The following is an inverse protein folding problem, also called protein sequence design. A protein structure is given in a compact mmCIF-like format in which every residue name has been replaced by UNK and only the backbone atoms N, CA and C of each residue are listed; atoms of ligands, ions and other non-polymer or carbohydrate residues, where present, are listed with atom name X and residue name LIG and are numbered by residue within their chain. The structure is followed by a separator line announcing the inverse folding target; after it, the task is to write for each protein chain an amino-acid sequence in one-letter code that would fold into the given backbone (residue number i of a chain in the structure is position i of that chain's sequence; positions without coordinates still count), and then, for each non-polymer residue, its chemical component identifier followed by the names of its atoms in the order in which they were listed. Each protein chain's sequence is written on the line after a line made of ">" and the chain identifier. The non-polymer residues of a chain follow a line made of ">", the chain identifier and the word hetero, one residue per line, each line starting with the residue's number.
data_IF_126907308329
#
_entry.id   IF_126907308329
#
_cell.length_a   1.000
_cell.length_b   1.000
_cell.length_c   1.000
_cell.angle_alpha   90.00
_cell.angle_beta   90.00
_cell.angle_gamma   90.00
#
_symmetry.space_group_name_H-M   'P 1'
#
loop_
_entity.id
_entity.type
_entity.pdbx_description
1 polymer ?
#
# COMPACT_ATOMS: atom_id res chain seq x y z
N UNK A 1 2.11 0.12 44.41
CA UNK A 1 1.69 1.26 43.99
C UNK A 1 0.16 1.71 43.87
N UNK A 2 -0.05 3.18 44.28
CA UNK A 2 -1.06 3.26 44.45
C UNK A 2 -1.80 4.01 43.46
N UNK A 3 -3.21 3.57 42.81
CA UNK A 3 -3.70 4.15 41.42
C UNK A 3 -4.29 5.51 42.32
N UNK A 4 -4.31 6.63 41.83
CA UNK A 4 -5.05 7.82 41.44
C UNK A 4 -6.70 7.86 41.24
N UNK A 5 -7.55 7.80 42.47
CA UNK A 5 -8.77 7.57 41.41
C UNK A 5 -9.27 8.61 40.86
N UNK A 6 -8.66 9.62 40.54
CA UNK A 6 -8.96 10.79 39.89
C UNK A 6 -8.51 10.72 38.19
N UNK A 7 -6.97 10.41 38.28
CA UNK A 7 -6.76 10.59 37.08
C UNK A 7 -5.63 8.57 36.48
N UNK A 8 -6.19 7.73 37.42
CA UNK A 8 -5.32 6.74 37.45
C UNK A 8 -3.79 6.34 37.24
N UNK A 9 -3.39 7.66 37.94
CA UNK A 9 -1.75 7.45 37.43
C UNK A 9 -1.44 6.63 39.05
N UNK A 10 -0.24 5.67 38.62
CA UNK A 10 0.21 4.89 39.48
C UNK A 10 1.48 5.66 40.30
N UNK A 11 0.78 5.96 41.62
CA UNK A 11 1.84 7.18 42.89
C UNK A 11 3.03 6.40 43.58
N UNK A 12 3.51 6.48 43.76
CA UNK A 12 4.34 5.42 45.03
C UNK A 12 4.07 5.41 46.40
N UNK A 13 3.59 4.19 46.98
CA UNK A 13 3.04 4.02 48.01
C UNK A 13 3.43 5.02 49.38
N UNK A 14 4.97 5.48 49.64
CA UNK A 14 4.86 6.54 50.23
C UNK A 14 4.23 7.93 49.97
N UNK A 15 3.78 7.88 48.99
CA UNK A 15 3.01 9.20 48.11
C UNK A 15 1.99 9.92 48.63
N UNK A 16 2.03 10.90 49.21
CA UNK A 16 0.31 11.79 50.21
C UNK A 16 -0.18 12.59 48.99
N UNK A 17 -0.04 12.85 47.69
CA UNK A 17 -0.41 13.27 46.58
C UNK A 17 -0.30 13.05 45.03
N UNK A 18 -0.91 12.87 44.41
CA UNK A 18 -0.84 12.29 43.26
C UNK A 18 0.47 13.16 42.68
N UNK A 19 1.31 12.98 41.88
CA UNK A 19 2.28 13.53 41.22
C UNK A 19 1.53 14.44 39.79
N UNK A 20 0.37 13.97 38.87
CA UNK A 20 0.07 14.37 38.20
C UNK A 20 -1.00 15.50 38.35
N UNK A 21 -1.92 15.25 39.48
CA UNK A 21 -3.33 16.21 39.53
C UNK A 21 -3.52 16.60 41.14
N UNK A 22 -2.10 16.49 41.98
CA UNK A 22 -1.54 16.92 43.59
C UNK A 22 -2.76 16.53 44.33
N UNK A 23 -3.81 16.01 43.91
CA UNK A 23 -4.79 15.44 44.87
C UNK A 23 -4.60 14.51 46.00
N UNK A 24 -4.94 14.38 47.01
CA UNK A 24 -5.06 13.45 48.17
C UNK A 24 -4.71 12.44 47.76
N UNK A 25 -3.84 11.53 48.51
CA UNK A 25 -4.09 9.87 48.04
C UNK A 25 -3.44 8.83 48.70
N UNK A 26 -3.47 10.08 50.03
CA UNK A 26 -2.86 9.15 51.53
C UNK A 26 -3.72 8.17 52.00
N UNK A 27 -5.31 7.76 52.12
CA UNK A 27 -6.19 7.12 52.32
C UNK A 27 -6.04 6.03 50.63
N UNK A 28 -5.49 6.22 50.08
CA UNK A 28 -5.89 5.08 48.46
C UNK A 28 -4.94 3.95 48.91
N UNK A 29 -5.42 2.73 49.29
CA UNK A 29 -4.90 1.55 49.37
C UNK A 29 -3.57 1.18 48.46
N UNK A 30 -2.62 0.51 48.41
CA UNK A 30 -1.35 0.01 48.11
C UNK A 30 -2.15 -0.99 46.52
N UNK A 31 -2.10 -1.59 45.69
CA UNK A 31 -2.14 -2.48 45.03
C UNK A 31 -1.28 -3.04 44.97
N UNK A 32 -1.25 -4.24 45.26
CA UNK A 32 -0.57 -5.42 45.23
C UNK A 32 -0.77 -6.50 44.00
N UNK A 33 0.30 -5.37 42.71
CA UNK A 33 -0.09 -6.32 41.49
C UNK A 33 0.41 -7.92 42.15
N UNK A 34 -0.52 -9.07 41.82
CA UNK A 34 0.11 -9.93 41.68
C UNK A 34 1.31 -10.55 40.65
N UNK A 35 2.67 -10.88 41.12
CA UNK A 35 3.56 -10.99 39.64
C UNK A 35 3.34 -12.15 38.90
N UNK A 36 3.02 -11.76 37.72
CA UNK A 36 2.39 -12.63 36.48
C UNK A 36 2.97 -14.16 36.88
N UNK A 37 2.42 -15.05 36.71
CA UNK A 37 2.82 -16.25 36.49
C UNK A 37 3.67 -16.28 35.21
N UNK A 38 4.75 -16.65 35.30
CA UNK A 38 5.62 -16.93 34.30
C UNK A 38 5.51 -17.76 34.03
N UNK A 39 4.59 -18.40 32.86
CA UNK A 39 4.22 -19.61 32.36
C UNK A 39 5.13 -19.40 31.29
N UNK A 40 6.02 -20.42 31.68
CA UNK A 40 7.91 -20.55 31.02
C UNK A 40 7.48 -21.64 29.03
N UNK A 41 6.08 -21.79 29.51
CA UNK A 41 4.99 -22.83 28.52
C UNK A 41 5.33 -22.41 26.85
N UNK A 42 4.78 -20.74 27.07
CA UNK A 42 4.57 -20.24 25.72
C UNK A 42 6.31 -19.44 25.15
N UNK A 43 6.81 -19.52 26.49
CA UNK A 43 7.98 -19.10 25.61
C UNK A 43 8.77 -19.86 25.22
N UNK A 44 8.59 -21.28 25.71
CA UNK A 44 9.79 -22.47 25.15
C UNK A 44 9.05 -22.66 23.43
N UNK A 45 7.62 -22.46 23.74
CA UNK A 45 6.76 -22.86 22.21
C UNK A 45 7.29 -21.81 21.10
N UNK A 46 7.39 -20.25 21.85
CA UNK A 46 7.79 -19.38 20.53
C UNK A 46 9.00 -19.77 20.19
N UNK A 47 10.02 -20.15 21.46
CA UNK A 47 11.43 -20.45 20.74
C UNK A 47 11.40 -21.61 19.71
N UNK A 48 11.15 -22.65 19.86
CA UNK A 48 10.48 -23.59 19.19
C UNK A 48 10.06 -23.72 17.70
N UNK A 49 9.11 -22.46 17.55
CA UNK A 49 8.13 -22.88 16.36
C UNK A 49 9.56 -21.34 15.62
N UNK A 50 10.27 -20.35 16.41
CA UNK A 50 11.51 -19.46 15.65
C UNK A 50 12.44 -20.57 15.06
N UNK A 51 12.86 -21.56 16.15
CA UNK A 51 13.51 -22.49 15.87
C UNK A 51 13.36 -23.35 14.09
N UNK A 52 12.08 -23.79 14.04
CA UNK A 52 11.41 -24.19 12.72
C UNK A 52 11.89 -23.32 11.60
N UNK A 53 11.18 -22.15 11.92
CA UNK A 53 11.01 -21.34 11.11
C UNK A 53 12.48 -21.10 10.25
N UNK A 54 13.69 -20.63 11.30
CA UNK A 54 15.10 -20.93 10.82
C UNK A 54 15.52 -21.92 10.18
N UNK A 55 15.46 -23.16 10.70
CA UNK A 55 15.51 -24.50 10.07
C UNK A 55 14.63 -24.05 8.45
N UNK A 56 13.49 -23.68 8.35
CA UNK A 56 12.94 -24.04 6.82
C UNK A 56 13.43 -22.65 6.02
N UNK A 57 13.97 -21.78 6.76
CA UNK A 57 14.63 -20.54 6.15
C UNK A 57 16.05 -21.35 5.28
N UNK A 58 16.38 -22.07 5.94
CA UNK A 58 17.80 -22.43 5.81
C UNK A 58 17.89 -23.50 5.09
N UNK A 59 16.96 -24.52 5.27
CA UNK A 59 16.65 -25.52 4.08
C UNK A 59 16.20 -24.79 2.45
N UNK A 60 15.36 -23.40 2.56
CA UNK A 60 14.91 -23.02 1.26
C UNK A 60 16.16 -22.40 1.10
N UNK A 61 16.78 -21.63 1.67
CA UNK A 61 17.85 -20.48 1.85
C UNK A 61 19.03 -21.16 0.97
N UNK A 62 19.63 -22.76 1.22
CA UNK A 62 20.71 -23.74 0.78
C UNK A 62 20.23 -23.93 -0.16
N UNK A 63 18.70 -23.73 -0.89
CA UNK A 63 18.70 -24.18 -2.36
C UNK A 63 18.57 -22.58 -3.27
N UNK A 64 18.79 -21.35 -2.03
CA UNK A 64 19.19 -20.19 -3.01
C UNK A 64 20.76 -19.73 -3.24
N UNK A 65 21.81 -20.93 -2.73
CA UNK A 65 23.07 -20.34 -3.07
C UNK A 65 23.61 -21.01 -4.63
N UNK A 66 22.34 -20.39 -5.46
CA UNK A 66 22.99 -20.14 -7.01
C UNK A 66 23.50 -19.26 -7.27
N UNK A 67 24.68 -18.74 -7.72
CA UNK A 67 25.07 -17.37 -7.59
C UNK A 67 24.57 -16.95 -8.19
N UNK A 68 24.14 -15.37 -8.09
CA UNK A 68 23.87 -14.61 -9.15
C UNK A 68 23.90 -14.80 -10.51
N UNK A 69 23.13 -15.36 -11.37
CA UNK A 69 23.58 -15.87 -12.52
C UNK A 69 23.76 -14.37 -13.33
N UNK A 70 25.30 -14.61 -14.21
CA UNK A 70 25.71 -13.42 -14.69
C UNK A 70 24.50 -13.18 -16.11
N UNK A 71 24.45 -11.62 -16.62
CA UNK A 71 23.62 -11.27 -17.37
C UNK A 71 24.35 -12.03 -18.18
N UNK A 72 24.66 -13.04 -19.05
CA UNK A 72 25.27 -13.33 -20.15
C UNK A 72 24.44 -15.05 -20.54
N UNK A 73 23.56 -14.31 -21.80
CA UNK A 73 22.79 -15.30 -22.31
C UNK A 73 22.44 -16.97 -21.66
N UNK A 74 20.93 -16.90 -22.64
CA UNK A 74 20.51 -17.94 -22.45
C UNK A 74 20.34 -18.37 -20.94
N UNK A 75 19.21 -17.86 -20.24
CA UNK A 75 17.91 -18.67 -19.85
C UNK A 75 17.34 -17.93 -20.90
N UNK A 76 16.84 -19.51 -21.64
CA UNK A 76 15.55 -19.52 -22.32
C UNK A 76 14.24 -19.08 -20.83
N UNK A 77 14.10 -18.20 -20.75
CA UNK A 77 13.07 -17.52 -20.74
C UNK A 77 12.11 -18.59 -21.81
N UNK A 78 11.14 -19.68 -20.89
CA UNK A 78 10.58 -20.41 -21.76
C UNK A 78 9.51 -19.09 -22.84
N UNK A 79 9.75 -19.37 -24.25
CA UNK A 79 9.49 -18.28 -25.04
C UNK A 79 7.26 -17.69 -24.56
N UNK A 80 6.76 -18.89 -23.22
CA UNK A 80 5.40 -18.89 -23.34
C UNK A 80 5.48 -18.15 -21.96
N UNK A 81 6.33 -17.20 -21.59
CA UNK A 81 6.05 -16.09 -20.85
C UNK A 81 5.40 -14.77 -21.97
N UNK A 82 4.68 -15.06 -22.71
CA UNK A 82 4.15 -14.11 -23.81
C UNK A 82 3.54 -13.03 -22.83
N UNK A 83 4.06 -12.12 -22.97
CA UNK A 83 4.15 -10.95 -22.65
C UNK A 83 2.32 -10.69 -22.68
N UNK A 84 1.45 -11.26 -22.16
CA UNK A 84 0.21 -11.32 -22.25
C UNK A 84 -0.55 -9.62 -22.11
N UNK A 85 -1.24 -9.15 -22.69
CA UNK A 85 -2.40 -8.03 -22.81
C UNK A 85 -2.82 -8.11 -21.52
N UNK A 86 -3.40 -9.12 -20.99
CA UNK A 86 -4.05 -9.09 -19.66
C UNK A 86 -3.63 -9.10 -18.22
N UNK A 87 -2.63 -9.40 -18.67
CA UNK A 87 -1.17 -9.07 -17.47
C UNK A 87 -1.33 -7.37 -17.08
N UNK A 88 -1.16 -6.80 -18.40
CA UNK A 88 -0.95 -5.29 -18.17
C UNK A 88 -2.35 -4.77 -18.42
N UNK A 89 -3.08 -5.10 -18.33
CA UNK A 89 -5.02 -4.54 -17.74
C UNK A 89 -4.86 -5.41 -16.73
N UNK A 90 -4.79 -6.46 -16.13
CA UNK A 90 -4.60 -6.92 -14.64
C UNK A 90 -3.55 -5.35 -13.78
N UNK A 91 -2.56 -5.32 -14.24
CA UNK A 91 -1.49 -4.30 -13.33
C UNK A 91 -2.24 -2.84 -13.17
N UNK A 92 -2.73 -2.39 -14.39
CA UNK A 92 -3.44 -1.28 -14.72
C UNK A 92 -4.61 -1.25 -13.57
N UNK A 93 -5.66 -1.94 -13.68
CA UNK A 93 -5.94 -2.15 -12.24
C UNK A 93 -6.09 -1.84 -11.06
N UNK A 94 -4.81 -2.87 -10.77
CA UNK A 94 -3.88 -2.69 -9.33
C UNK A 94 -3.44 -1.32 -9.14
N UNK A 95 -2.57 -0.88 -10.14
CA UNK A 95 -2.63 0.87 -10.03
C UNK A 95 -3.24 1.50 -9.58
N UNK A 96 -5.09 1.37 -10.35
CA UNK A 96 -5.77 2.27 -9.50
C UNK A 96 -6.16 2.06 -8.55
N UNK A 97 -6.22 1.16 -8.15
CA UNK A 97 -6.74 0.82 -6.45
C UNK A 97 -5.79 0.77 -5.11
N UNK A 98 -3.98 1.42 -5.98
CA UNK A 98 -3.52 2.19 -4.50
C UNK A 98 -3.45 3.82 -4.46
N UNK A 99 -3.71 3.37 -2.78
CA UNK A 99 -4.24 4.76 -2.49
C UNK A 99 -3.04 5.80 -2.32
N UNK A 100 -1.63 5.11 -2.65
CA UNK A 100 -0.27 6.12 -2.27
C UNK A 100 0.60 5.62 -3.58
N UNK A 101 0.41 5.83 -4.83
CA UNK A 101 0.90 5.70 -6.02
C UNK A 101 1.75 6.72 -6.62
N UNK A 102 3.38 6.77 -6.20
CA UNK A 102 3.88 7.99 -6.68
C UNK A 102 3.46 8.21 -7.92
N UNK A 103 3.61 10.01 -8.49
CA UNK A 103 3.03 10.45 -9.58
C UNK A 103 4.40 10.14 -10.51
N UNK A 104 5.88 9.47 -10.43
CA UNK A 104 6.55 8.86 -11.27
C UNK A 104 6.28 7.61 -11.87
N UNK A 105 5.51 7.17 -11.06
CA UNK A 105 4.93 5.68 -11.83
C UNK A 105 3.43 5.99 -12.63
N UNK A 106 3.21 6.63 -12.07
CA UNK A 106 1.81 7.10 -12.48
C UNK A 106 1.61 7.12 -14.34
N UNK A 107 3.36 8.36 -13.94
CA UNK A 107 3.81 8.90 -15.48
C UNK A 107 3.67 7.78 -16.43
N UNK A 108 4.60 6.78 -16.17
CA UNK A 108 4.37 5.37 -16.79
C UNK A 108 3.57 4.66 -17.24
N UNK A 109 2.51 5.36 -17.35
CA UNK A 109 0.75 4.83 -17.92
C UNK A 109 0.79 5.34 -19.25
N UNK A 110 1.30 6.55 -19.40
CA UNK A 110 0.90 7.61 -20.96
C UNK A 110 1.31 6.62 -21.71
N UNK A 111 2.36 6.24 -21.74
CA UNK A 111 2.85 5.66 -23.16
C UNK A 111 1.63 4.01 -23.72
N UNK A 112 1.02 4.21 -22.46
CA UNK A 112 -0.08 2.48 -22.88
C UNK A 112 -1.03 3.29 -23.69
N UNK A 113 -1.32 4.37 -24.05
CA UNK A 113 -2.45 4.55 -24.34
C UNK A 113 -2.79 4.49 -25.76
N UNK A 114 -1.32 4.63 -26.15
CA UNK A 114 -1.07 4.05 -27.78
C UNK A 114 -0.54 2.83 -27.83
N UNK A 115 -0.68 2.22 -26.90
CA UNK A 115 -0.66 0.36 -27.48
C UNK A 115 -1.17 0.08 -28.85
N UNK A 116 -0.70 -0.94 -29.12
CA UNK A 116 -1.30 -1.49 -30.40
C UNK A 116 -2.77 -2.50 -29.97
N UNK A 117 -2.88 -2.83 -28.93
CA UNK A 117 -4.11 -3.52 -28.29
C UNK A 117 -5.44 -2.34 -27.57
N UNK A 118 -6.27 -2.34 -28.13
CA UNK A 118 -7.11 -0.85 -27.92
C UNK A 118 -7.64 -1.67 -26.24
N UNK A 119 -7.80 -2.57 -25.61
CA UNK A 119 -7.80 -3.13 -24.66
C UNK A 119 -7.25 -2.52 -23.33
N UNK A 120 -5.84 -2.68 -23.85
CA UNK A 120 -4.86 -2.12 -23.14
C UNK A 120 -5.04 -0.43 -22.91
N UNK A 121 -4.70 0.41 -24.10
CA UNK A 121 -5.17 1.66 -24.10
C UNK A 121 -6.49 2.59 -23.85
N UNK A 122 -7.57 1.68 -23.56
CA UNK A 122 -8.45 1.83 -22.88
C UNK A 122 -8.82 1.80 -21.62
N UNK A 123 -7.89 0.52 -20.98
CA UNK A 123 -7.50 0.57 -19.60
C UNK A 123 -6.74 2.08 -19.34
N UNK A 124 -5.55 2.42 -19.71
CA UNK A 124 -4.95 3.42 -19.67
C UNK A 124 -5.97 4.34 -19.31
N UNK A 125 -6.31 4.81 -20.59
CA UNK A 125 -7.07 5.93 -20.75
C UNK A 125 -8.41 5.82 -18.97
N UNK A 126 -8.83 4.54 -19.68
CA UNK A 126 -9.72 4.77 -17.87
C UNK A 126 -9.12 5.00 -16.69
N UNK A 127 -7.90 4.94 -16.61
CA UNK A 127 -7.07 4.72 -15.18
C UNK A 127 -6.87 5.98 -15.00
N UNK A 128 -6.17 6.91 -16.14
CA UNK A 128 -5.72 8.66 -16.11
C UNK A 128 -7.20 9.44 -16.04
N UNK A 129 -8.21 9.14 -16.45
CA UNK A 129 -9.13 9.63 -16.30
C UNK A 129 -9.90 9.58 -14.51
N UNK A 130 -9.73 8.74 -14.08
CA UNK A 130 -10.04 8.34 -13.02
C UNK A 130 -9.22 8.81 -11.89
N UNK A 131 -7.87 8.86 -11.99
CA UNK A 131 -6.91 9.92 -11.27
C UNK A 131 -7.17 11.31 -11.61
N UNK A 132 -7.71 11.74 -12.83
CA UNK A 132 -8.16 13.27 -12.97
C UNK A 132 -9.61 13.63 -12.22
N UNK A 133 -10.22 12.89 -11.77
CA UNK A 133 -11.42 13.02 -11.48
C UNK A 133 -11.46 12.82 -9.68
N UNK A 134 -10.20 12.35 -9.01
CA UNK A 134 -9.93 12.03 -7.87
C UNK A 134 -9.21 13.44 -7.18
N UNK A 135 -8.80 14.00 -7.95
CA UNK A 135 -8.11 15.38 -7.88
C UNK A 135 -6.96 15.57 -6.86
N UNK A 136 -6.66 13.89 -6.23
CA UNK A 136 -5.52 13.81 -5.14
C UNK A 136 -4.14 14.61 -5.92
N UNK A 137 -4.04 14.83 -7.30
CA UNK A 137 -2.52 15.56 -7.17
C UNK A 137 -2.91 16.48 -8.82
N UNK A 138 -3.13 17.78 -7.98
CA UNK A 138 -3.55 18.85 -8.81
C UNK A 138 -1.76 19.18 -9.15
N UNK A 139 -0.94 19.34 -9.15
CA UNK A 139 0.31 19.23 -9.88
C UNK A 139 0.36 18.46 -11.03
N UNK A 140 0.15 17.67 -11.88
CA UNK A 140 -0.51 16.72 -12.65
C UNK A 140 -1.60 16.59 -13.56
N UNK A 141 -2.27 17.28 -13.18
CA UNK A 141 -3.87 17.87 -13.61
C UNK A 141 -3.77 17.84 -15.33
N UNK A 142 -2.53 19.01 -15.33
CA UNK A 142 -2.63 18.90 -16.97
C UNK A 142 -1.75 18.77 -17.81
N UNK A 143 -0.83 18.04 -17.38
CA UNK A 143 -0.47 16.78 -17.80
C UNK A 143 -1.30 15.66 -18.36
N UNK A 144 -2.20 15.01 -17.81
CA UNK A 144 -3.34 14.31 -17.52
C UNK A 144 -4.19 14.68 -18.62
N UNK A 145 -4.57 15.74 -18.82
CA UNK A 145 -5.71 16.58 -19.36
C UNK A 145 -5.22 16.39 -21.25
N UNK A 146 -4.23 17.20 -21.44
CA UNK A 146 -3.12 17.11 -22.92
C UNK A 146 -2.63 15.58 -23.01
N UNK A 147 -2.91 14.50 -22.27
CA UNK A 147 -2.52 13.55 -22.13
C UNK A 147 -3.72 12.37 -23.15
N UNK A 148 -4.50 12.73 -22.45
CA UNK A 148 -6.17 12.94 -22.95
C UNK A 148 -6.64 13.44 -24.19
N UNK A 149 -6.20 14.71 -24.31
CA UNK A 149 -6.67 15.67 -25.63
C UNK A 149 -5.73 14.60 -26.76
N UNK A 150 -4.67 14.66 -26.08
CA UNK A 150 -4.04 13.72 -27.93
C UNK A 150 -4.50 12.55 -27.90
N UNK A 151 -4.78 11.56 -26.98
CA UNK A 151 -5.39 10.23 -27.08
C UNK A 151 -7.27 10.55 -28.06
N UNK A 152 -7.65 11.51 -27.53
CA UNK A 152 -8.81 12.10 -28.49
C UNK A 152 -8.65 12.01 -29.69
N UNK A 153 -7.32 12.75 -30.13
CA UNK A 153 -7.61 13.60 -31.64
C UNK A 153 -6.30 12.00 -32.37
N UNK A 154 -5.79 11.29 -31.52
CA UNK A 154 -4.49 10.12 -32.30
C UNK A 154 -5.13 9.02 -32.17
N UNK A 155 -5.68 8.51 -30.82
CA UNK A 155 -5.94 7.51 -31.16
C UNK A 155 -6.86 6.55 -31.98
N UNK A 156 -7.12 4.87 -31.67
CA UNK A 156 -8.11 4.59 -32.46
C UNK A 156 -9.71 4.79 -31.86
N UNK A 157 -10.66 4.40 -33.06
CA UNK A 157 -11.36 4.71 -32.69
C UNK A 157 -12.47 4.63 -30.97
N UNK A 158 -12.05 3.95 -30.38
CA UNK A 158 -12.63 3.51 -29.35
C UNK A 158 -11.83 4.37 -28.28
N UNK A 159 -10.75 4.21 -27.85
CA UNK A 159 -9.80 5.01 -27.09
C UNK A 159 -9.88 6.75 -27.46
N UNK A 160 -9.96 7.07 -28.80
CA UNK A 160 -10.99 8.25 -29.08
C UNK A 160 -11.95 9.07 -28.38
N UNK A 161 -12.74 8.62 -28.49
CA UNK A 161 -14.31 8.43 -27.94
C UNK A 161 -14.27 8.38 -26.42
N UNK A 162 -13.19 7.57 -26.11
CA UNK A 162 -13.23 7.15 -24.39
C UNK A 162 -12.27 8.48 -24.09
N UNK A 163 -11.63 8.54 -24.50
CA UNK A 163 -10.38 9.83 -24.04
C UNK A 163 -11.31 11.24 -23.87
N UNK A 164 -12.26 11.47 -25.04
CA UNK A 164 -12.80 12.64 -24.75
C UNK A 164 -14.06 13.00 -23.66
N UNK A 165 -14.37 11.50 -23.69
CA UNK A 165 -15.32 11.48 -22.19
C UNK A 165 -14.57 11.66 -21.19
N UNK A 166 -13.44 11.34 -21.04
CA UNK A 166 -12.11 10.69 -19.83
C UNK A 166 -11.59 12.75 -19.56
N UNK A 167 -11.86 13.41 -20.27
CA UNK A 167 -10.97 14.53 -20.55
C UNK A 167 -12.17 15.71 -20.32
N UNK A 168 -13.48 15.58 -19.76
CA UNK A 168 -13.94 16.35 -19.67
C UNK A 168 -14.62 16.74 -18.50
N UNK A 169 -13.97 18.35 -17.43
CA UNK A 169 -13.80 17.81 -16.22
C UNK A 169 -15.75 17.74 -15.81
N UNK A 170 -15.76 16.62 -14.57
CA UNK A 170 -16.85 16.79 -13.47
C UNK A 170 -17.67 18.01 -13.67
N UNK A 171 -17.74 19.23 -13.90
CA UNK A 171 -18.20 20.28 -13.86
C UNK A 171 -19.60 20.01 -15.10
N UNK A 172 -21.03 19.14 -14.44
CA UNK A 172 -21.82 19.14 -15.13
C UNK A 172 -23.48 18.59 -14.58
N UNK A 173 -23.01 17.96 -13.15
CA UNK A 173 -24.18 17.19 -12.47
C UNK A 173 -24.25 17.24 -10.70
N UNK A 174 -24.37 19.12 -10.96
CA UNK A 174 -25.44 19.74 -9.61
C UNK A 174 -26.56 19.75 -10.21
N UNK A 175 -27.46 18.69 -10.65
CA UNK A 175 -28.92 19.02 -10.06
C UNK A 175 -29.57 19.77 -9.39
N UNK A 176 -29.66 21.23 -9.93
CA UNK A 176 -30.78 22.36 -9.54
C UNK A 176 -31.84 21.66 -9.89
#
# INVERSE_FOLDING_TARGET
>A
MKPCPSCGYGNSDTGLKCGICARDISAVPVLIERPPEKEAWPLILTGLLLMLCGLAFFVTGNFADKPARPASGETEFSDEASFSYDGVIYALDKMGQQRFLPSGEKRKVAPLIYSHDDRVACAAVRLIGGWLRSGEEPGDEQFWRETLAKAASAGSPAVRLLAAQEAVPAAGLKSE
#
